data_IF_457342885364
#
_entry.id   IF_457342885364
#
_cell.length_a   1.000
_cell.length_b   1.000
_cell.length_c   1.000
_cell.angle_alpha   90.00
_cell.angle_beta   90.00
_cell.angle_gamma   90.00
#
_symmetry.space_group_name_H-M   'P 1'
#
loop_
_entity.id
_entity.type
_entity.pdbx_description
1 polymer ?
#
# COMPACT_ATOMS: atom_id res chain seq x y z
N UNK A 1 10.90 -6.76 3.61
CA UNK A 1 10.51 -5.44 4.29
C UNK A 1 9.80 -5.36 5.60
N UNK A 2 10.40 -4.25 6.65
CA UNK A 2 9.89 -4.01 7.74
C UNK A 2 9.25 -2.78 7.26
N UNK A 3 7.97 -3.59 6.67
CA UNK A 3 6.78 -2.36 6.99
C UNK A 3 6.99 -1.88 8.09
N UNK A 4 7.37 -0.38 8.42
CA UNK A 4 6.79 -0.54 10.48
C UNK A 4 5.35 0.47 10.21
N UNK A 5 5.01 0.80 9.62
CA UNK A 5 3.52 1.41 9.50
C UNK A 5 2.42 1.70 8.71
N UNK A 6 1.09 1.73 8.62
CA UNK A 6 0.38 1.79 7.37
C UNK A 6 -1.04 2.77 8.15
N UNK A 7 -0.98 3.84 7.31
CA UNK A 7 -1.79 4.82 7.92
C UNK A 7 -3.45 5.12 6.97
N UNK A 8 -3.92 4.94 6.78
CA UNK A 8 -5.30 5.45 5.81
C UNK A 8 -5.92 6.45 6.40
N UNK A 9 -5.72 7.67 5.25
CA UNK A 9 -6.07 9.09 5.47
C UNK A 9 -7.20 9.29 4.93
N UNK A 10 -8.36 10.00 5.06
CA UNK A 10 -9.95 10.55 4.46
C UNK A 10 -9.59 11.48 3.40
N UNK A 11 -10.16 11.63 2.77
CA UNK A 11 -10.15 12.74 1.51
C UNK A 11 -10.44 14.19 2.68
N UNK A 12 -11.19 14.67 3.40
CA UNK A 12 -10.74 15.25 4.52
C UNK A 12 -9.43 15.93 5.22
N UNK A 13 -8.92 14.40 5.07
CA UNK A 13 -7.27 14.81 6.14
C UNK A 13 -7.27 14.58 7.14
N UNK A 14 -8.50 13.95 7.65
CA UNK A 14 -8.78 13.13 8.99
C UNK A 14 -7.83 11.52 8.89
N UNK A 15 -7.40 11.48 10.17
CA UNK A 15 -7.04 9.66 9.99
C UNK A 15 -8.14 8.80 10.26
N UNK A 16 -8.53 7.91 9.76
CA UNK A 16 -9.26 6.39 9.72
C UNK A 16 -8.85 5.79 10.37
N UNK A 17 -7.16 5.31 9.80
CA UNK A 17 -6.92 4.34 10.57
C UNK A 17 -5.16 4.60 10.62
N UNK A 18 -4.53 3.69 11.39
CA UNK A 18 -3.40 3.76 11.78
C UNK A 18 -3.08 2.34 12.56
N UNK A 19 -2.08 1.61 11.76
CA UNK A 19 -1.57 0.53 12.50
C UNK A 19 -0.07 0.52 12.53
N UNK A 20 0.78 0.05 13.64
CA UNK A 20 2.46 -0.33 13.88
C UNK A 20 2.30 -1.58 13.78
N UNK A 21 3.93 -1.54 13.48
CA UNK A 21 3.69 -3.18 13.11
C UNK A 21 5.53 -3.18 13.75
N UNK A 22 5.83 -2.64 14.33
CA UNK A 22 7.07 -2.23 15.12
C UNK A 22 6.90 -1.95 16.38
N UNK A 23 7.23 -3.05 17.38
CA UNK A 23 7.11 -2.63 18.84
C UNK A 23 7.34 -1.27 19.46
N UNK A 24 8.24 -0.92 19.17
CA UNK A 24 8.92 0.03 19.64
C UNK A 24 8.77 1.69 19.01
N UNK A 25 7.81 1.26 18.01
CA UNK A 25 7.51 2.84 17.38
C UNK A 25 6.15 3.48 17.94
N UNK A 26 5.27 2.34 18.44
CA UNK A 26 4.56 2.46 18.95
C UNK A 26 4.61 3.14 20.91
N UNK A 27 6.08 3.26 21.13
CA UNK A 27 5.71 3.99 22.81
C UNK A 27 6.07 5.21 22.45
N UNK A 28 6.53 5.74 21.25
CA UNK A 28 7.06 7.22 20.97
C UNK A 28 5.89 8.13 20.22
N UNK A 29 4.79 7.85 19.62
CA UNK A 29 3.75 8.66 19.39
C UNK A 29 2.39 8.59 20.02
N UNK A 30 1.80 9.61 20.28
CA UNK A 30 0.52 9.27 20.93
C UNK A 30 -0.48 9.16 19.83
N UNK A 31 -1.75 8.75 19.72
CA UNK A 31 -3.01 8.97 19.08
C UNK A 31 -3.21 10.11 18.63
N UNK A 32 -3.51 11.31 19.04
CA UNK A 32 -3.10 12.46 18.93
C UNK A 32 -1.72 13.26 18.10
N UNK A 33 -0.53 12.72 18.18
CA UNK A 33 0.17 12.99 17.10
C UNK A 33 0.00 12.01 16.01
N UNK A 34 -0.79 10.90 15.55
CA UNK A 34 -0.87 10.48 14.28
C UNK A 34 -2.36 11.84 13.82
N UNK A 35 -3.01 11.80 14.84
CA UNK A 35 -3.90 12.66 14.49
C UNK A 35 -3.52 14.23 13.19
N UNK A 36 -2.49 14.35 14.00
CA UNK A 36 -1.40 15.93 13.48
C UNK A 36 -1.02 15.54 12.30
N UNK A 37 -0.27 14.30 12.43
CA UNK A 37 0.83 13.66 11.33
C UNK A 37 -0.03 13.43 10.16
N UNK A 38 -1.37 12.88 10.16
CA UNK A 38 -2.04 12.98 9.04
C UNK A 38 -2.69 14.15 8.09
N UNK A 39 -2.79 15.12 9.06
CA UNK A 39 -3.40 16.37 8.21
C UNK A 39 -2.28 17.08 8.09
N UNK A 40 -1.16 17.17 8.57
CA UNK A 40 0.03 17.47 7.74
C UNK A 40 0.27 16.98 6.55
N UNK A 41 0.29 15.83 6.80
CA UNK A 41 0.51 14.94 5.18
C UNK A 41 -0.38 15.53 4.26
N UNK A 42 -1.91 15.65 4.60
CA UNK A 42 -2.53 16.08 3.64
C UNK A 42 -2.48 16.99 3.26
N UNK A 43 -2.48 18.32 4.28
CA UNK A 43 -1.79 19.54 3.25
C UNK A 43 -0.44 19.67 2.58
N UNK A 44 0.62 19.32 3.60
CA UNK A 44 1.93 18.50 2.27
C UNK A 44 1.65 18.45 0.93
N UNK A 45 0.57 17.31 0.90
CA UNK A 45 0.27 16.81 -0.72
C UNK A 45 -0.43 17.85 -0.79
N UNK A 46 -1.63 18.44 -0.76
CA UNK A 46 -2.35 19.46 -1.28
C UNK A 46 -1.11 20.60 -2.18
N UNK A 47 -0.12 20.85 -1.14
CA UNK A 47 0.79 22.22 -1.17
C UNK A 47 1.47 21.66 -2.60
N UNK A 48 2.06 20.80 -2.43
CA UNK A 48 3.03 20.02 -3.90
C UNK A 48 2.09 19.97 -5.19
N UNK A 49 0.69 19.53 -4.84
CA UNK A 49 -0.12 19.70 -6.06
C UNK A 49 0.04 20.68 -6.45
N UNK A 50 -0.50 22.39 -5.83
CA UNK A 50 -0.11 23.37 -6.44
C UNK A 50 1.15 23.92 -6.80
N UNK A 51 2.49 23.22 -6.15
CA UNK A 51 3.78 23.87 -6.31
C UNK A 51 4.08 22.85 -7.72
N UNK A 52 3.27 21.83 -8.23
CA UNK A 52 4.06 21.08 -9.33
C UNK A 52 4.19 22.14 -10.86
N UNK A 53 5.42 22.04 -11.12
CA UNK A 53 6.37 22.77 -12.13
C UNK A 53 5.02 22.81 -13.61
N UNK A 54 5.24 24.26 -13.89
CA UNK A 54 4.27 24.63 -15.11
C UNK A 54 4.78 23.35 -16.20
N UNK A 55 6.15 23.06 -16.68
CA UNK A 55 6.26 22.39 -17.67
C UNK A 55 5.76 20.64 -17.47
N UNK A 56 5.38 20.51 -16.29
CA UNK A 56 4.11 19.08 -15.70
C UNK A 56 2.87 19.55 -15.78
N UNK A 57 2.35 21.04 -15.89
CA UNK A 57 1.11 21.23 -16.49
C UNK A 57 0.92 21.22 -17.77
N UNK A 58 1.70 22.16 -18.27
CA UNK A 58 1.52 22.20 -20.21
C UNK A 58 1.78 20.61 -20.66
N UNK A 59 2.42 19.79 -20.09
CA UNK A 59 2.46 17.82 -20.97
C UNK A 59 1.21 17.78 -20.72
N UNK A 60 0.54 17.94 -19.56
CA UNK A 60 -0.83 17.15 -19.87
C UNK A 60 -1.69 18.11 -20.76
N UNK A 61 -1.37 19.40 -21.22
CA UNK A 61 -2.22 19.32 -22.44
C UNK A 61 -1.86 19.76 -23.75
N UNK A 62 -0.61 19.30 -23.84
CA UNK A 62 0.13 19.01 -24.90
C UNK A 62 0.65 17.63 -24.94
N UNK A 63 -0.26 15.84 -26.41
CA UNK A 63 0.03 15.06 -26.41
C UNK A 63 1.21 14.67 -25.86
N UNK A 64 1.96 14.74 -25.26
CA UNK A 64 2.85 13.49 -24.27
C UNK A 64 2.17 13.09 -23.73
N UNK A 65 1.75 11.51 -23.44
CA UNK A 65 1.35 11.26 -22.49
C UNK A 65 2.09 10.87 -21.49
N UNK A 66 2.44 11.24 -20.81
CA UNK A 66 3.33 11.15 -19.39
C UNK A 66 2.66 9.42 -18.80
N UNK A 67 3.54 8.68 -19.19
CA UNK A 67 2.61 7.12 -18.44
C UNK A 67 2.61 6.62 -17.26
N UNK A 68 1.53 6.78 -16.69
CA UNK A 68 1.43 6.63 -15.60
C UNK A 68 1.01 5.40 -15.14
N UNK A 69 1.42 4.70 -15.79
CA UNK A 69 1.53 3.18 -16.04
C UNK A 69 2.23 1.78 -15.02
N UNK A 70 1.81 1.83 -13.90
CA UNK A 70 2.12 0.73 -12.69
C UNK A 70 2.25 -0.51 -13.03
N UNK A 71 3.25 -1.32 -13.38
CA UNK A 71 3.39 -2.17 -13.61
C UNK A 71 2.77 -3.45 -12.48
N UNK A 72 1.94 -4.74 -13.44
CA UNK A 72 1.83 -5.49 -12.49
C UNK A 72 3.42 -6.27 -11.55
N UNK A 73 3.32 -5.99 -10.27
CA UNK A 73 4.66 -7.35 -9.65
C UNK A 73 3.67 -7.95 -8.98
N UNK A 74 4.25 -9.19 -9.34
CA UNK A 74 3.32 -10.65 -8.86
C UNK A 74 3.68 -11.01 -7.17
N UNK A 75 2.99 -11.48 -6.34
CA UNK A 75 2.98 -11.57 -5.15
C UNK A 75 3.37 -10.81 -3.87
N UNK A 76 3.09 -9.55 -4.20
CA UNK A 76 3.73 -8.41 -3.32
C UNK A 76 2.36 -8.04 -2.25
N UNK A 77 2.74 -8.66 -0.98
CA UNK A 77 1.88 -8.71 0.16
C UNK A 77 1.09 -9.90 0.27
N UNK A 78 1.10 -11.15 -0.57
CA UNK A 78 0.63 -12.07 -1.04
C UNK A 78 1.54 -13.30 -0.54
N UNK A 79 0.98 -14.27 0.07
CA UNK A 79 1.43 -15.38 0.12
C UNK A 79 2.18 -16.35 -1.42
N UNK A 80 3.41 -16.49 -1.05
CA UNK A 80 4.06 -17.13 -2.60
C UNK A 80 3.78 -18.05 -2.28
N UNK A 81 2.86 -18.91 -3.36
CA UNK A 81 2.74 -20.10 -3.36
C UNK A 81 4.01 -21.33 -3.08
N UNK A 82 4.36 -22.05 -2.29
CA UNK A 82 5.63 -22.89 -2.20
C UNK A 82 5.62 -23.49 -3.55
N UNK A 83 6.30 -23.64 -4.40
CA UNK A 83 6.59 -24.60 -5.55
C UNK A 83 7.64 -25.40 -4.85
N UNK A 84 6.90 -26.10 -4.60
CA UNK A 84 7.55 -27.33 -3.46
C UNK A 84 7.91 -28.02 -5.25
N UNK A 85 9.46 -28.09 -5.08
CA UNK A 85 10.11 -28.90 -5.54
C UNK A 85 10.17 -30.42 -5.09
N UNK A 86 9.61 -31.01 -4.46
CA UNK A 86 9.17 -32.34 -3.72
C UNK A 86 9.42 -33.74 -4.71
N UNK A 87 10.50 -33.76 -4.93
CA UNK A 87 11.20 -35.46 -5.36
C UNK A 87 10.82 -35.93 -3.74
N UNK A 88 9.97 -36.42 -3.35
CA UNK A 88 9.48 -37.72 -2.45
C UNK A 88 8.42 -38.61 -2.46
N UNK A 89 8.35 -39.38 -3.52
CA UNK A 89 7.52 -40.49 -2.38
C UNK A 89 6.15 -40.52 -1.28
N UNK A 90 5.01 -41.06 -2.04
CA UNK A 90 4.27 -41.63 -1.23
C UNK A 90 3.83 -40.84 0.18
N UNK A 91 2.44 -40.45 -0.32
CA UNK A 91 1.60 -40.32 0.98
C UNK A 91 0.03 -40.23 0.45
N UNK A 92 -0.64 -40.92 -0.10
CA UNK A 92 -2.20 -40.77 -0.05
C UNK A 92 -2.80 -40.44 0.86
N UNK A 93 -3.15 -39.19 1.34
CA UNK A 93 -3.80 -38.23 1.63
C UNK A 93 -4.40 -37.60 0.80
N UNK A 94 -5.73 -37.32 0.42
CA UNK A 94 -6.09 -36.29 -0.71
C UNK A 94 -6.51 -35.37 0.48
N UNK A 95 -5.59 -34.37 0.41
CA UNK A 95 -6.02 -33.11 0.46
C UNK A 95 -6.77 -32.58 -0.35
N UNK A 96 -8.11 -32.71 -0.40
CA UNK A 96 -8.62 -31.71 -2.09
C UNK A 96 -8.61 -30.33 -1.87
N UNK A 97 -7.80 -29.77 -2.35
CA UNK A 97 -7.35 -28.79 -2.18
C UNK A 97 -8.57 -27.69 -2.69
N UNK A 98 -8.87 -26.95 -1.29
CA UNK A 98 -9.96 -26.19 -1.10
C UNK A 98 -10.91 -25.78 -2.64
N UNK A 99 -11.84 -26.52 -2.44
CA UNK A 99 -12.28 -26.29 -3.90
C UNK A 99 -13.38 -24.79 -3.52
N UNK A 100 -13.48 -23.77 -4.07
CA UNK A 100 -14.10 -22.48 -3.79
C UNK A 100 -13.92 -21.63 -3.86
N UNK A 101 -12.70 -20.85 -4.28
CA UNK A 101 -12.71 -19.40 -3.56
C UNK A 101 -12.12 -19.22 -5.42
N UNK A 102 -13.07 -18.15 -5.88
CA UNK A 102 -12.65 -17.53 -7.21
C UNK A 102 -11.98 -16.38 -7.47
N UNK A 103 -11.44 -15.95 -6.06
CA UNK A 103 -10.13 -15.33 -5.64
C UNK A 103 -9.54 -16.31 -6.26
N UNK A 104 -8.28 -15.71 -7.34
CA UNK A 104 -6.91 -16.09 -7.38
C UNK A 104 -6.23 -15.74 -6.71
N UNK A 105 -4.52 -16.33 -6.77
CA UNK A 105 -3.60 -16.15 -5.96
C UNK A 105 -3.28 -14.68 -5.84
N UNK A 106 -3.50 -13.61 -6.64
CA UNK A 106 -3.48 -12.68 -6.23
C UNK A 106 -4.66 -11.77 -6.53
N UNK A 107 -5.10 -10.41 -5.63
CA UNK A 107 -5.80 -9.59 -6.21
C UNK A 107 -6.18 -9.00 -7.47
N UNK A 108 -4.89 -8.81 -8.03
CA UNK A 108 -5.20 -7.90 -9.68
C UNK A 108 -3.32 -9.18 -10.35
N UNK A 109 -3.70 -9.08 -11.10
CA UNK A 109 -2.53 -9.58 -12.76
C UNK A 109 -2.13 -8.48 -13.85
N UNK A 110 -2.88 -7.55 -13.37
CA UNK A 110 -2.55 -6.23 -14.61
C UNK A 110 -2.09 -5.30 -14.36
N UNK A 111 -1.35 -4.69 -15.35
CA UNK A 111 -0.88 -3.42 -14.86
C UNK A 111 -1.79 -2.19 -14.85
N UNK A 112 -1.67 -1.10 -14.05
CA UNK A 112 -2.90 -0.78 -13.63
C UNK A 112 -2.47 1.29 -13.47
N UNK A 113 -3.33 2.16 -13.98
CA UNK A 113 -3.03 3.48 -14.00
C UNK A 113 -2.97 3.67 -12.99
N UNK A 114 -2.18 4.61 -12.51
CA UNK A 114 -1.80 5.38 -11.11
C UNK A 114 -3.06 6.08 -11.05
N UNK A 115 -3.61 6.86 -10.44
CA UNK A 115 -4.10 8.00 -9.17
C UNK A 115 -3.53 9.36 -9.72
N UNK A 116 -2.33 9.19 -8.63
CA UNK A 116 -1.61 10.32 -8.37
C UNK A 116 -0.85 10.71 -9.22
N UNK A 117 -1.48 11.37 -9.91
CA UNK A 117 -0.98 12.61 -11.32
C UNK A 117 -0.11 13.32 -10.80
N UNK A 118 -0.12 14.12 -9.49
CA UNK A 118 0.27 15.33 -8.94
C UNK A 118 -0.03 15.21 -7.31
N UNK A 119 1.13 15.99 -6.81
CA UNK A 119 1.13 15.96 -4.80
C UNK A 119 2.57 14.86 -4.87
N UNK A 120 2.08 14.67 -3.68
CA UNK A 120 3.09 13.88 -2.65
C UNK A 120 2.95 12.17 -2.81
N UNK A 121 4.15 11.97 -3.45
CA UNK A 121 4.06 10.11 -3.78
C UNK A 121 4.55 9.41 -3.01
N UNK A 122 5.71 10.15 -2.93
CA UNK A 122 7.04 9.90 -1.85
C UNK A 122 7.79 10.39 -0.86
N UNK A 123 8.40 10.38 0.68
CA UNK A 123 9.41 11.12 1.43
C UNK A 123 10.05 10.12 1.72
N UNK A 124 11.23 10.32 1.21
CA UNK A 124 12.63 9.54 1.57
C UNK A 124 12.99 10.67 2.99
N UNK A 125 13.96 9.57 3.88
CA UNK A 125 14.62 10.30 4.65
C UNK A 125 15.45 9.13 5.44
N UNK A 126 16.21 9.75 5.97
CA UNK A 126 18.07 8.32 5.93
C UNK A 126 17.25 7.67 7.22
N UNK A 127 15.98 7.69 7.67
CA UNK A 127 15.75 6.54 9.05
C UNK A 127 14.16 5.78 8.07
N UNK A 128 13.49 6.37 7.26
CA UNK A 128 12.00 5.57 6.91
C UNK A 128 11.93 6.20 5.53
N UNK A 129 11.32 5.97 4.20
CA UNK A 129 10.64 5.92 3.24
C UNK A 129 9.44 5.88 3.36
N UNK A 130 8.47 7.30 3.18
CA UNK A 130 6.97 6.53 3.32
C UNK A 130 6.28 6.88 1.96
N UNK A 131 5.28 6.21 1.96
CA UNK A 131 4.83 5.97 0.07
C UNK A 131 3.31 6.30 0.20
N UNK A 132 3.07 7.43 -0.60
CA UNK A 132 1.29 7.81 -0.28
C UNK A 132 0.85 7.54 -1.77
N UNK A 133 0.08 6.51 -1.96
CA UNK A 133 -1.12 6.01 -2.53
C UNK A 133 -2.44 6.80 -2.46
N UNK A 134 -2.65 7.88 -3.37
CA UNK A 134 -4.07 8.11 -3.56
C UNK A 134 -5.08 7.21 -4.81
N UNK A 135 -6.48 7.45 -3.80
CA UNK A 135 -7.30 6.49 -4.60
C UNK A 135 -8.05 7.85 -5.64
N UNK A 136 -8.90 7.58 -6.71
CA UNK A 136 -9.84 8.39 -6.98
C UNK A 136 -10.86 8.74 -6.27
N UNK A 137 -11.04 7.62 -4.89
CA UNK A 137 -12.19 8.53 -4.14
C UNK A 137 -12.02 9.52 -2.98
N UNK A 138 -10.49 9.70 -3.41
CA UNK A 138 -9.55 10.86 -2.24
C UNK A 138 -9.28 10.56 -1.13
N UNK A 139 -9.24 9.56 -1.05
CA UNK A 139 -8.87 8.06 0.42
C UNK A 139 -6.83 7.84 -0.06
N UNK A 140 -6.25 8.45 0.98
CA UNK A 140 -4.93 8.72 0.97
C UNK A 140 -4.24 7.27 1.60
N UNK A 141 -3.78 6.22 1.16
CA UNK A 141 -3.19 4.85 1.93
C UNK A 141 -1.75 5.58 1.88
N UNK A 142 -1.52 5.52 3.33
CA UNK A 142 0.17 6.04 3.28
C UNK A 142 1.03 4.58 4.35
N UNK A 143 1.80 4.38 3.64
CA UNK A 143 2.84 2.91 4.27
C UNK A 143 4.51 3.69 4.31
N UNK A 144 4.84 3.78 5.63
CA UNK A 144 6.09 3.58 6.21
C UNK A 144 7.36 2.50 6.40
N UNK A 145 8.30 2.59 5.59
CA UNK A 145 9.53 1.45 5.43
C UNK A 145 10.36 1.88 5.96
N UNK A 146 11.13 1.41 7.10
CA UNK A 146 12.47 1.59 6.74
C UNK A 146 13.18 1.42 5.40
N UNK A 147 14.54 1.88 5.53
CA UNK A 147 15.64 1.70 4.65
C UNK A 147 15.81 0.49 4.46
N UNK A 148 16.52 -0.20 3.59
CA UNK A 148 16.81 -1.34 3.68
C UNK A 148 16.43 -2.35 2.70
N UNK A 149 14.89 -2.95 2.12
CA UNK A 149 14.57 -3.85 1.88
C UNK A 149 13.33 -3.71 0.71
N UNK A 150 13.34 -2.73 -0.05
CA UNK A 150 12.35 -3.07 -1.43
C UNK A 150 13.20 -3.78 -2.57
N UNK A 151 14.59 -4.20 -2.38
CA UNK A 151 15.33 -4.65 -3.49
C UNK A 151 15.54 -5.92 -3.34
N UNK A 152 14.83 -6.90 -4.28
CA UNK A 152 14.72 -7.87 -4.17
C UNK A 152 16.63 -8.20 -4.41
N UNK A 153 17.59 -9.13 -3.70
CA UNK A 153 18.80 -9.64 -3.83
C UNK A 153 20.09 -9.26 -4.94
N UNK A 154 19.80 -7.71 -5.38
CA UNK A 154 21.42 -7.35 -5.74
C UNK A 154 20.88 -5.68 -5.30
N UNK A 155 22.31 -5.14 -4.38
CA UNK A 155 21.90 -3.94 -4.14
C UNK A 155 22.56 -3.15 -5.22
N UNK A 156 22.94 -3.40 -6.07
CA UNK A 156 23.71 -2.26 -7.23
C UNK A 156 22.64 -1.86 -8.02
N UNK A 157 21.72 -1.66 -8.21
CA UNK A 157 20.41 -0.93 -8.86
C UNK A 157 19.11 -0.35 -7.56
N UNK A 158 19.54 0.84 -6.80
CA UNK A 158 18.81 1.61 -6.38
C UNK A 158 17.46 2.25 -7.14
N UNK A 159 16.87 1.41 -7.84
CA UNK A 159 16.07 2.05 -8.91
C UNK A 159 14.75 2.48 -7.71
N UNK A 160 14.82 3.67 -7.50
CA UNK A 160 13.57 4.71 -6.61
C UNK A 160 12.31 3.93 -7.32
N UNK A 161 12.06 4.28 -8.53
CA UNK A 161 10.98 4.05 -9.40
C UNK A 161 10.17 2.53 -9.16
N UNK A 162 11.31 1.71 -9.11
CA UNK A 162 10.62 0.37 -8.51
C UNK A 162 9.91 0.33 -7.28
N UNK A 163 10.90 0.74 -6.28
CA UNK A 163 10.11 0.70 -4.99
C UNK A 163 9.29 1.80 -4.75
N UNK A 164 8.80 2.53 -5.74
CA UNK A 164 7.25 3.08 -5.79
C UNK A 164 6.09 2.45 -6.35
N UNK A 165 6.53 1.38 -7.59
CA UNK A 165 6.02 0.47 -8.15
C UNK A 165 5.42 -0.64 -6.95
N UNK A 166 6.08 -0.95 -6.68
CA UNK A 166 5.80 -1.96 -5.55
C UNK A 166 4.78 -1.77 -4.71
N UNK A 167 5.75 -0.57 -4.00
CA UNK A 167 4.81 0.22 -2.51
C UNK A 167 2.64 0.75 -3.32
N UNK A 168 3.14 0.95 -4.51
CA UNK A 168 1.82 1.31 -5.07
C UNK A 168 0.65 0.15 -5.61
N UNK A 169 1.57 -1.44 -5.60
CA UNK A 169 0.84 -2.30 -6.03
C UNK A 169 0.38 -2.99 -4.71
N UNK A 170 1.45 -2.64 -3.50
CA UNK A 170 1.24 -3.20 -1.77
C UNK A 170 -0.38 -2.49 -2.01
N UNK A 171 -0.17 -1.34 -1.69
CA UNK A 171 -1.40 -0.14 -1.29
C UNK A 171 -2.42 -0.57 -1.97
N UNK A 172 -2.35 -0.72 -3.18
CA UNK A 172 -3.83 -1.31 -3.99
C UNK A 172 -4.38 -2.03 -3.40
N UNK A 173 -3.47 -3.29 -3.46
CA UNK A 173 -4.17 -4.65 -2.54
C UNK A 173 -5.07 -4.32 -1.37
N UNK A 174 -4.47 -3.06 -0.33
CA UNK A 174 -4.76 -2.88 0.84
C UNK A 174 -6.33 -2.26 0.53
N UNK A 175 -6.23 -1.46 -0.56
CA UNK A 175 -7.34 -0.36 -1.36
C UNK A 175 -8.59 -1.59 -1.48
N UNK A 176 -8.11 -2.62 -2.01
CA UNK A 176 -8.92 -3.78 -2.41
C UNK A 176 -9.41 -4.09 -0.56
N UNK A 177 -8.99 -4.77 0.58
CA UNK A 177 -9.12 -4.97 1.37
C UNK A 177 -10.04 -4.04 2.64
N UNK A 178 -10.01 -2.85 2.20
CA UNK A 178 -10.93 -1.88 2.63
C UNK A 178 -12.29 -1.94 1.80
N UNK A 179 -12.13 -1.96 0.24
CA UNK A 179 -13.66 -1.80 -0.51
C UNK A 179 -14.06 -3.54 0.22
N UNK A 180 -13.23 -4.51 0.78
CA UNK A 180 -14.14 -6.14 1.31
C UNK A 180 -14.63 -6.08 2.46
N UNK A 181 -13.46 -5.12 3.42
CA UNK A 181 -14.19 -5.41 5.15
C UNK A 181 -14.51 -3.97 5.60
N UNK A 182 -14.26 -3.11 4.83
CA UNK A 182 -14.73 -1.42 5.05
C UNK A 182 -16.23 -1.20 4.63
N UNK A 183 -16.09 -0.94 3.66
CA UNK A 183 -17.08 -0.38 2.86
C UNK A 183 -18.73 -1.27 2.40
N UNK A 184 -18.14 -3.13 2.87
CA UNK A 184 -19.42 -3.78 2.91
C UNK A 184 -20.07 -3.92 4.64
N UNK A 185 -19.48 -3.44 5.15
CA UNK A 185 -20.05 -3.60 6.66
C UNK A 185 -21.19 -2.09 6.69
N UNK A 186 -22.27 -2.50 6.43
CA UNK A 186 -23.41 -1.53 7.10
C UNK A 186 -23.31 -0.54 7.70
N UNK A 187 -22.86 -1.03 9.38
CA UNK A 187 -22.93 -0.06 10.41
C UNK A 187 -21.53 0.71 10.02
N UNK A 188 -20.76 0.64 9.45
CA UNK A 188 -19.25 1.48 9.16
C UNK A 188 -20.33 3.32 8.42
N UNK A 189 -19.75 3.80 9.36
CA UNK A 189 -19.79 5.14 8.81
C UNK A 189 -18.96 6.18 8.21
N UNK A 190 -19.22 6.25 6.88
CA UNK A 190 -17.65 7.35 5.96
C UNK A 190 -17.14 7.95 7.29
N UNK A 191 -16.18 8.25 6.94
CA UNK A 191 -14.73 9.04 7.38
C UNK A 191 -14.43 9.11 9.02
N UNK A 192 -15.15 8.10 9.68
CA UNK A 192 -14.90 7.72 11.18
C UNK A 192 -13.69 6.23 11.14
N UNK A 193 -13.37 6.62 12.07
CA UNK A 193 -12.02 5.66 12.71
C UNK A 193 -12.50 4.03 12.20
N UNK A 194 -11.87 3.34 11.59
CA UNK A 194 -11.83 2.20 11.22
C UNK A 194 -11.55 0.99 12.72
N UNK A 195 -12.61 0.01 12.78
CA UNK A 195 -12.54 -0.38 14.01
C UNK A 195 -12.68 -1.79 13.49
N UNK A 196 -13.04 -2.18 12.52
CA UNK A 196 -12.72 -3.96 11.56
C UNK A 196 -11.98 -4.81 12.07
N UNK A 197 -11.88 -5.75 13.01
CA UNK A 197 -10.66 -7.07 13.32
C UNK A 197 -10.47 -7.47 12.27
N UNK A 198 -11.50 -7.49 11.28
CA UNK A 198 -11.38 -8.65 10.47
C UNK A 198 -10.08 -8.21 9.34
N UNK A 199 -10.39 -6.49 8.96
CA UNK A 199 -9.49 -5.57 8.30
C UNK A 199 -8.22 -5.97 9.00
N UNK A 200 -8.12 -5.49 10.02
CA UNK A 200 -6.82 -6.06 10.85
C UNK A 200 -5.79 -6.99 10.53
N UNK A 201 -6.57 -7.95 11.04
CA UNK A 201 -6.09 -9.42 10.66
C UNK A 201 -5.54 -9.52 9.44
N UNK A 202 -6.14 -9.31 7.97
CA UNK A 202 -5.82 -9.29 6.79
C UNK A 202 -4.49 -8.02 6.46
N UNK A 203 -4.61 -7.05 7.10
CA UNK A 203 -3.10 -6.26 6.85
C UNK A 203 -2.52 -6.95 7.15
N UNK A 204 -2.30 -7.10 9.02
CA UNK A 204 -1.84 -7.72 9.50
C UNK A 204 -0.53 -8.99 8.30
N UNK A 205 -2.03 -9.98 7.78
CA UNK A 205 -1.20 -11.14 7.55
C UNK A 205 -0.52 -10.81 5.77
N UNK A 206 -0.92 -9.93 5.11
CA UNK A 206 -0.47 -8.92 3.99
C UNK A 206 1.11 -8.38 4.42
N UNK A 207 1.53 -7.74 5.23
CA UNK A 207 2.15 -7.03 5.80
C UNK A 207 3.37 -8.18 6.18
N UNK A 208 2.83 -9.33 7.34
CA UNK A 208 3.71 -10.39 7.19
C UNK A 208 4.07 -11.29 5.83
N UNK A 209 3.40 -11.39 5.10
CA UNK A 209 4.10 -11.91 4.02
C UNK A 209 4.76 -11.12 3.15
N UNK A 210 5.11 -9.85 3.55
CA UNK A 210 6.71 -9.19 2.46
C UNK A 210 7.54 -8.69 3.98
N UNK A 211 7.34 -9.35 4.90
CA UNK A 211 8.59 -9.64 6.08
C UNK A 211 9.50 -10.97 5.22
#
# INVERSE_FOLDING_TARGET
>A
MPVRMLLVINKSGGLIYHRSFEPDVDKRLNSNDYLILASILHGSFAIATQLTPKALQLSQSSSRNIDYTVPYIPYVGMPRGRTGNERSRNAASSSQGKLGSFKGDDFFKESFQSWNRSGVRQLCTDQFTMYIYQTMTGLKFVVVASEGTLSPANPSSNNNIFNIHVADNFLRKIYCLYSDYVMKDPFYSLEMPIKSTLFDKKVKQMVDNLM
#
